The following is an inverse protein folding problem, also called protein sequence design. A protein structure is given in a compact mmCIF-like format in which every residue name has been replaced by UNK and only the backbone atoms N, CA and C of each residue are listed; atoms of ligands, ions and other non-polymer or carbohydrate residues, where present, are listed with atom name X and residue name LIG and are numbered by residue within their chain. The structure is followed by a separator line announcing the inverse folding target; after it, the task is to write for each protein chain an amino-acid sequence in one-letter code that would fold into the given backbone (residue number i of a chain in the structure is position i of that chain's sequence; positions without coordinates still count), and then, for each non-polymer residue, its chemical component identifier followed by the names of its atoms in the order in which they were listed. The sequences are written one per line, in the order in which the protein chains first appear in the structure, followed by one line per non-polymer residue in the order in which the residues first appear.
data_IF_255343915483
#
_entry.id   IF_255343915483
#
_cell.length_a   1.000
_cell.length_b   1.000
_cell.length_c   1.000
_cell.angle_alpha   90.00
_cell.angle_beta   90.00
_cell.angle_gamma   90.00
#
_symmetry.space_group_name_H-M   'P 1'
#
loop_
_entity.id
_entity.type
_entity.pdbx_description
1 polymer ?
#
# COMPACT_ATOMS: atom_id res chain seq x y z
N UNK A 1 -21.02 8.97 25.73
CA UNK A 1 -20.27 8.34 24.32
C UNK A 1 -19.76 9.54 23.94
N UNK A 2 -18.26 8.89 24.16
CA UNK A 2 -17.10 9.87 23.54
C UNK A 2 -17.48 9.85 22.24
N UNK A 3 -17.16 10.88 21.40
CA UNK A 3 -17.03 10.48 19.96
C UNK A 3 -16.45 9.88 19.77
N UNK A 4 -15.93 8.66 18.71
CA UNK A 4 -15.08 8.26 18.14
C UNK A 4 -14.35 9.00 17.32
N UNK A 5 -13.07 9.36 18.03
CA UNK A 5 -11.89 10.73 17.58
C UNK A 5 -11.57 10.15 16.30
N UNK A 6 -12.12 10.84 15.04
CA UNK A 6 -11.48 10.51 13.84
C UNK A 6 -9.92 9.86 13.52
N UNK A 7 -9.75 8.42 12.91
CA UNK A 7 -8.20 8.55 12.57
C UNK A 7 -7.48 9.58 12.13
N UNK A 8 -5.94 9.75 12.38
CA UNK A 8 -5.43 10.97 12.19
C UNK A 8 -4.04 10.24 11.66
N UNK A 9 -3.59 10.80 11.08
CA UNK A 9 -2.14 10.75 10.26
C UNK A 9 -1.19 12.05 10.89
N UNK A 10 -0.18 11.77 11.94
CA UNK A 10 0.77 12.65 12.06
C UNK A 10 2.29 12.73 11.23
N UNK A 11 2.21 13.94 10.85
CA UNK A 11 3.25 14.03 9.87
C UNK A 11 4.55 15.04 10.22
N UNK A 12 5.72 14.27 9.23
CA UNK A 12 7.09 14.69 10.26
C UNK A 12 8.20 15.05 9.07
N UNK A 13 8.97 16.05 9.45
CA UNK A 13 10.46 16.90 8.26
C UNK A 13 11.00 15.64 7.73
N UNK A 14 11.54 14.62 8.87
CA UNK A 14 12.03 13.97 9.10
C UNK A 14 11.67 12.28 9.68
N UNK A 15 12.49 11.93 8.82
CA UNK A 15 12.03 10.28 9.24
C UNK A 15 12.66 9.60 10.73
N UNK A 16 13.62 10.11 11.21
CA UNK A 16 14.84 9.59 12.27
C UNK A 16 14.07 10.22 13.39
N UNK A 17 14.28 9.43 14.36
CA UNK A 17 13.20 9.47 16.05
C UNK A 17 14.00 10.83 16.73
N UNK A 18 15.00 11.09 16.75
CA UNK A 18 15.90 12.05 17.45
C UNK A 18 15.72 13.45 16.94
N UNK A 19 15.98 13.54 15.19
CA UNK A 19 15.44 14.93 14.36
C UNK A 19 13.77 15.06 15.30
N UNK A 20 13.11 13.85 15.06
CA UNK A 20 11.82 14.53 15.30
C UNK A 20 11.64 15.04 16.76
N UNK A 21 12.54 15.30 17.83
CA UNK A 21 12.25 15.77 18.89
C UNK A 21 12.66 17.25 18.80
N UNK A 22 13.07 17.68 17.61
CA UNK A 22 13.70 19.10 17.24
C UNK A 22 12.35 19.98 17.00
N UNK A 23 12.05 21.48 17.82
CA UNK A 23 11.71 22.34 16.79
C UNK A 23 11.15 22.47 15.33
N UNK A 24 10.10 22.65 15.38
CA UNK A 24 9.21 22.55 14.15
C UNK A 24 9.29 21.29 13.09
N UNK A 25 9.98 20.18 13.75
CA UNK A 25 9.68 19.05 12.81
C UNK A 25 8.18 18.19 12.63
N UNK A 26 7.52 18.29 13.84
CA UNK A 26 5.96 17.91 13.45
C UNK A 26 5.46 18.95 12.66
N UNK A 27 4.60 18.72 11.35
CA UNK A 27 3.77 19.12 10.60
C UNK A 27 2.54 19.17 10.69
N UNK A 28 1.73 18.95 12.31
CA UNK A 28 0.37 18.54 11.99
C UNK A 28 0.38 17.29 12.25
N UNK A 29 -1.29 17.00 11.71
CA UNK A 29 -1.80 15.87 11.64
C UNK A 29 -2.88 16.42 10.78
N UNK A 30 -3.49 15.22 9.67
CA UNK A 30 -4.39 15.24 9.00
C UNK A 30 -5.44 14.08 9.31
N UNK A 31 -6.83 14.21 9.04
CA UNK A 31 -7.47 13.25 9.01
C UNK A 31 -7.48 11.95 7.87
N UNK A 32 -7.56 10.71 8.24
CA UNK A 32 -7.11 9.94 7.77
C UNK A 32 -8.49 9.91 6.61
N UNK A 33 -9.67 10.13 7.15
CA UNK A 33 -10.63 10.39 5.98
C UNK A 33 -11.14 11.40 4.76
N UNK A 34 -9.69 12.25 4.75
CA UNK A 34 -9.57 13.19 3.85
C UNK A 34 -8.46 13.17 3.16
N UNK A 35 -7.40 12.16 3.76
CA UNK A 35 -6.34 11.69 3.15
C UNK A 35 -6.63 10.69 2.46
N UNK A 36 -7.40 9.80 2.86
CA UNK A 36 -7.89 8.36 1.72
C UNK A 36 -8.51 9.05 0.52
N UNK A 37 -9.01 10.30 0.36
CA UNK A 37 -9.96 11.12 -0.85
C UNK A 37 -9.59 10.64 -1.76
N UNK A 38 -8.18 11.02 -2.38
CA UNK A 38 -7.28 11.31 -3.10
C UNK A 38 -5.87 10.75 -2.88
N UNK A 39 -5.98 9.43 -2.52
CA UNK A 39 -4.24 9.14 -2.38
C UNK A 39 -3.01 8.98 -2.94
N UNK A 40 -3.06 9.42 -4.01
CA UNK A 40 -2.04 9.90 -5.16
C UNK A 40 -2.07 11.79 -5.11
N UNK A 41 -2.96 12.60 -5.20
CA UNK A 41 -2.68 13.68 -5.05
C UNK A 41 -2.35 13.58 -3.44
N UNK A 42 -2.55 13.77 -2.44
CA UNK A 42 -2.30 13.51 -0.92
C UNK A 42 -1.20 13.32 -0.65
N UNK A 43 -0.52 12.13 -1.40
CA UNK A 43 1.20 11.65 -1.09
C UNK A 43 1.73 12.59 -1.56
N UNK A 44 1.48 12.97 -2.97
CA UNK A 44 2.00 13.84 -3.42
C UNK A 44 2.43 15.33 -2.64
N UNK A 45 1.27 16.03 -2.26
CA UNK A 45 1.41 17.35 -1.83
C UNK A 45 2.28 17.18 -0.29
N UNK A 46 1.50 15.81 0.41
CA UNK A 46 2.23 15.92 1.90
C UNK A 46 3.86 15.99 1.49
N UNK A 47 4.13 14.88 0.60
CA UNK A 47 5.92 14.79 -0.13
C UNK A 47 6.26 16.53 -0.60
N UNK A 48 5.56 17.05 -1.11
CA UNK A 48 6.12 18.85 -1.45
C UNK A 48 6.18 19.15 -0.54
N UNK A 49 5.28 19.58 0.77
CA UNK A 49 5.64 20.25 1.84
C UNK A 49 6.58 19.84 2.50
N UNK A 50 7.28 18.92 2.38
CA UNK A 50 8.57 18.33 2.95
C UNK A 50 8.11 16.91 3.84
N UNK A 51 6.86 16.38 3.96
CA UNK A 51 7.12 15.10 4.74
C UNK A 51 7.51 14.05 4.47
N UNK A 52 8.64 13.25 5.40
CA UNK A 52 9.19 12.27 5.25
C UNK A 52 8.82 11.36 6.03
N UNK A 53 8.02 11.27 6.78
CA UNK A 53 7.59 10.19 7.73
C UNK A 53 6.04 10.93 8.02
N UNK A 54 5.30 9.67 8.19
CA UNK A 54 3.47 9.38 8.11
C UNK A 54 3.15 8.36 9.30
N UNK A 55 2.52 8.88 10.27
CA UNK A 55 2.91 7.97 11.60
C UNK A 55 0.76 7.81 11.45
N UNK A 56 0.62 6.53 11.36
CA UNK A 56 -0.75 6.31 11.35
C UNK A 56 -0.93 5.99 13.18
N UNK A 57 -2.31 6.44 13.29
CA UNK A 57 -2.57 6.14 15.02
C UNK A 57 -3.60 5.27 14.86
N UNK A 58 -4.18 4.80 13.78
CA UNK A 58 -4.86 3.66 13.59
C UNK A 58 -4.56 2.04 13.00
N UNK A 59 -5.02 1.01 14.08
CA UNK A 59 -4.38 0.28 13.16
C UNK A 59 -5.27 -0.05 12.29
N UNK A 60 -4.99 -0.90 10.56
CA UNK A 60 -5.20 -0.95 9.77
C UNK A 60 -5.59 -2.25 9.60
N UNK A 61 -7.07 -2.40 9.82
CA UNK A 61 -7.37 -3.98 9.71
C UNK A 61 -7.84 -4.47 8.52
N UNK A 62 -7.24 -5.87 8.09
CA UNK A 62 -7.75 -6.15 6.72
C UNK A 62 -8.25 -7.56 6.97
N UNK A 63 -8.78 -7.66 7.93
CA UNK A 63 -9.76 -8.89 8.54
C UNK A 63 -10.59 -9.27 7.68
N UNK A 64 -11.48 -10.18 7.61
CA UNK A 64 -12.98 -9.99 7.27
C UNK A 64 -14.00 -9.36 7.99
N UNK A 65 -14.05 -9.52 8.90
CA UNK A 65 -14.81 -8.32 9.93
C UNK A 65 -14.50 -6.37 9.73
N UNK A 66 -13.67 -6.38 8.79
CA UNK A 66 -13.06 -4.82 8.42
C UNK A 66 -14.15 -4.63 7.41
N UNK A 67 -14.58 -3.16 7.40
CA UNK A 67 -15.25 -2.12 6.43
C UNK A 67 -13.85 -2.36 5.49
N UNK A 68 -14.70 -2.99 4.26
CA UNK A 68 -13.54 -2.87 3.44
C UNK A 68 -13.04 -1.89 2.19
N UNK A 69 -13.77 -0.73 1.93
CA UNK A 69 -13.74 0.43 1.20
C UNK A 69 -13.09 1.53 2.53
N UNK A 70 -12.74 1.54 3.56
CA UNK A 70 -12.09 2.17 4.38
C UNK A 70 -10.74 1.26 4.47
N UNK A 71 -10.54 -0.20 4.18
CA UNK A 71 -9.53 -0.77 3.93
C UNK A 71 -8.42 -0.41 2.47
N UNK A 72 -9.30 -0.80 1.54
CA UNK A 72 -8.68 -0.26 0.11
C UNK A 72 -8.15 1.23 0.38
N UNK A 73 -8.74 2.13 0.72
CA UNK A 73 -8.71 3.00 1.33
C UNK A 73 -7.05 3.86 1.83
N UNK A 74 -7.08 2.83 3.08
CA UNK A 74 -5.79 2.78 3.60
C UNK A 74 -4.98 2.42 2.67
N UNK A 75 -5.03 0.93 1.94
CA UNK A 75 -3.90 0.49 1.27
C UNK A 75 -3.52 1.63 0.19
N UNK A 76 -4.44 2.82 -0.48
CA UNK A 76 -3.67 3.14 -1.87
C UNK A 76 -3.24 4.21 -0.74
N UNK A 77 -3.60 4.74 0.37
CA UNK A 77 -2.56 6.11 0.89
C UNK A 77 -1.09 5.05 1.49
N UNK A 78 -1.18 4.56 1.81
CA UNK A 78 0.14 3.55 2.59
C UNK A 78 1.09 3.34 0.94
N UNK A 79 0.43 2.75 -0.25
CA UNK A 79 0.91 2.39 -1.06
C UNK A 79 1.33 3.76 -2.26
N UNK A 80 0.86 5.28 -1.88
CA UNK A 80 1.28 5.83 -2.85
C UNK A 80 2.01 7.04 -1.41
N UNK A 81 2.26 6.65 -0.47
CA UNK A 81 3.11 7.57 0.13
C UNK A 81 4.38 6.49 0.04
N UNK A 82 4.36 5.31 0.27
CA UNK A 82 5.30 4.13 0.19
C UNK A 82 6.13 4.24 -1.39
N UNK A 83 5.44 4.96 -2.58
CA UNK A 83 5.95 4.71 -3.89
C UNK A 83 6.91 6.36 -3.51
N UNK A 84 6.68 7.16 -2.65
CA UNK A 84 7.28 8.79 -2.25
C UNK A 84 8.01 8.86 -1.92
N UNK A 85 8.87 7.27 -1.63
CA UNK A 85 9.95 7.08 -0.21
C UNK A 85 9.36 7.55 1.12
N UNK A 86 8.15 8.24 1.33
CA UNK A 86 7.68 8.54 2.78
C UNK A 86 7.81 7.55 3.80
N UNK A 87 8.73 7.75 4.75
CA UNK A 87 8.86 6.37 5.97
C UNK A 87 6.70 6.51 6.17
N UNK A 88 6.67 5.35 6.18
CA UNK A 88 5.19 4.70 6.99
C UNK A 88 5.09 4.09 8.31
N UNK A 89 4.72 4.79 9.41
CA UNK A 89 4.66 3.89 10.30
C UNK A 89 3.68 3.77 10.71
N UNK A 90 2.48 2.38 10.35
CA UNK A 90 1.52 2.18 10.46
C UNK A 90 1.65 0.66 11.22
N UNK A 91 0.44 0.06 11.70
CA UNK A 91 0.04 -1.47 12.35
C UNK A 91 -0.78 -2.13 11.22
N UNK A 92 -0.90 -3.15 11.29
CA UNK A 92 -1.86 -4.20 10.33
C UNK A 92 -2.17 -4.88 11.03
N UNK A 93 -3.75 -5.50 10.95
CA UNK A 93 -3.98 -6.76 11.12
C UNK A 93 -4.31 -7.49 9.71
N UNK A 94 -3.81 -8.55 9.74
CA UNK A 94 -3.73 -9.50 8.01
C UNK A 94 -5.18 -10.67 8.89
N UNK A 95 -5.55 -10.48 7.89
CA UNK A 95 -6.62 -11.93 8.04
C UNK A 95 -6.02 -13.25 8.30
N UNK A 96 -6.63 -14.30 8.81
CA UNK A 96 -5.96 -15.52 8.81
C UNK A 96 -5.80 -16.20 7.73
N UNK A 97 -4.38 -17.13 7.87
CA UNK A 97 -4.07 -17.42 7.00
C UNK A 97 -4.75 -18.73 6.23
N UNK A 98 -5.39 -18.53 5.21
CA UNK A 98 -5.93 -19.63 4.20
C UNK A 98 -7.73 -18.98 4.32
N UNK A 99 -7.83 -17.82 4.87
CA UNK A 99 -8.97 -16.87 4.47
C UNK A 99 -9.61 -16.31 2.79
N UNK A 100 -8.55 -16.31 2.49
CA UNK A 100 -8.90 -16.03 0.89
C UNK A 100 -7.52 -16.33 0.31
N UNK A 101 -7.40 -17.03 -1.05
CA UNK A 101 -6.08 -17.39 -1.66
C UNK A 101 -5.58 -16.44 -2.12
N UNK A 102 -6.77 -15.25 -3.10
CA UNK A 102 -5.89 -13.77 -3.14
C UNK A 102 -5.97 -12.48 -2.74
N UNK A 103 -6.25 -13.22 -1.00
CA UNK A 103 -6.28 -11.49 -0.16
C UNK A 103 -4.66 -11.22 0.40
N UNK A 104 -5.24 -10.26 1.15
CA UNK A 104 -4.07 -9.53 1.72
C UNK A 104 -3.23 -10.61 2.72
N UNK A 105 -1.85 -10.66 2.39
CA UNK A 105 -0.96 -11.35 3.19
C UNK A 105 0.43 -10.10 3.61
N UNK A 106 1.12 -11.38 3.69
CA UNK A 106 2.52 -10.35 4.33
C UNK A 106 3.30 -10.65 2.86
N UNK A 107 2.83 -11.73 2.31
CA UNK A 107 3.70 -11.35 0.53
C UNK A 107 3.09 -10.84 -0.15
N UNK A 108 1.26 -10.65 -0.37
CA UNK A 108 0.97 -9.28 -1.59
C UNK A 108 1.00 -8.07 -1.25
N UNK A 109 1.49 -7.60 0.35
CA UNK A 109 1.50 -6.32 0.81
C UNK A 109 3.07 -6.22 1.20
N UNK A 110 4.31 -7.43 0.95
CA UNK A 110 5.25 -7.23 1.33
C UNK A 110 6.52 -6.45 0.72
N UNK A 111 5.89 -5.55 -0.57
CA UNK A 111 6.48 -4.27 -0.80
C UNK A 111 6.28 -2.82 -0.54
N UNK A 112 5.15 -2.92 0.03
CA UNK A 112 4.44 -1.24 1.04
C UNK A 112 5.51 -1.19 2.30
N UNK A 113 5.81 -0.59 2.68
CA UNK A 113 6.80 0.53 4.00
C UNK A 113 6.59 -1.00 5.11
N UNK A 114 7.48 -1.99 5.75
CA UNK A 114 7.22 -2.94 6.97
C UNK A 114 6.40 -1.78 8.10
N UNK A 115 5.03 -2.75 8.61
CA UNK A 115 4.01 -2.53 9.32
C UNK A 115 5.50 -2.33 10.92
N UNK A 116 4.82 -1.31 11.44
CA UNK A 116 5.35 -1.48 12.85
C UNK A 116 4.59 -2.52 14.25
N UNK A 117 3.91 -2.97 13.24
CA UNK A 117 2.92 -4.33 14.32
C UNK A 117 2.01 -5.11 13.00
N UNK A 118 2.09 -6.31 13.16
CA UNK A 118 1.59 -7.30 12.95
C UNK A 118 0.30 -7.73 13.72
N UNK A 119 -0.82 -7.98 13.37
CA UNK A 119 -1.69 -8.39 13.79
C UNK A 119 -2.67 -9.99 13.51
N UNK A 120 -3.17 -10.85 13.86
CA UNK A 120 -3.95 -11.76 13.20
C UNK A 120 -3.18 -12.76 13.56
N UNK A 121 -2.20 -13.43 12.60
CA UNK A 121 -1.79 -14.72 12.27
C UNK A 121 -0.51 -14.71 13.94
N UNK A 122 -0.47 -16.03 13.68
CA UNK A 122 0.09 -17.12 15.17
C UNK A 122 1.84 -16.53 15.32
N UNK A 123 2.17 -16.41 14.00
CA UNK A 123 3.83 -15.83 13.49
C UNK A 123 4.02 -14.47 13.17
N UNK A 124 3.30 -13.24 13.89
CA UNK A 124 2.95 -12.18 13.40
C UNK A 124 4.16 -11.55 13.38
N UNK A 125 5.54 -11.84 14.79
CA UNK A 125 6.67 -11.16 14.72
C UNK A 125 7.92 -11.74 13.82
N UNK A 126 7.65 -13.20 13.83
CA UNK A 126 8.22 -13.74 12.28
C UNK A 126 8.04 -13.06 10.91
N UNK A 127 6.80 -12.99 10.31
CA UNK A 127 6.54 -12.39 9.49
C UNK A 127 6.61 -10.78 9.52
N UNK A 128 6.40 -9.87 10.37
CA UNK A 128 7.06 -8.86 10.46
C UNK A 128 8.72 -8.45 10.40
N UNK A 129 9.31 -9.04 10.84
CA UNK A 129 10.87 -9.58 10.79
C UNK A 129 11.19 -9.17 9.24
N UNK A 130 10.18 -11.05 8.42
CA UNK A 130 10.99 -11.12 7.06
C UNK A 130 10.13 -10.58 6.18
N UNK A 131 9.29 -9.20 6.48
CA UNK A 131 8.67 -8.03 5.36
C UNK A 131 10.06 -7.03 6.04
N UNK A 132 10.42 -6.99 6.94
CA UNK A 132 11.17 -5.54 7.34
C UNK A 132 12.45 -5.44 6.35
N UNK A 133 13.05 -6.96 6.98
CA UNK A 133 14.45 -7.30 6.02
C UNK A 133 14.25 -7.63 4.37
N UNK A 134 13.14 -7.91 4.10
CA UNK A 134 13.06 -8.16 2.52
C UNK A 134 12.71 -6.78 1.76
N UNK A 135 12.16 -5.78 2.57
CA UNK A 135 11.94 -4.41 2.40
C UNK A 135 12.78 -3.80 1.35
N UNK A 136 12.49 -3.03 0.03
CA UNK A 136 13.06 -1.79 -0.41
C UNK A 136 11.88 -1.44 -1.70
N UNK A 137 11.94 0.00 -1.84
CA UNK A 137 11.72 0.96 -2.59
C UNK A 137 11.53 0.75 -4.03
N UNK A 138 10.39 0.41 -4.79
CA UNK A 138 10.11 -0.78 -5.49
C UNK A 138 10.46 -2.11 -6.05
N UNK A 139 9.74 -2.52 -4.80
CA UNK A 139 9.64 -3.91 -5.00
C UNK A 139 8.47 -4.03 -5.67
N UNK A 140 7.66 -4.26 -5.98
CA UNK A 140 6.52 -4.13 -6.88
C UNK A 140 6.25 -3.01 -7.39
N UNK A 141 6.49 -2.86 -8.01
CA UNK A 141 6.20 -1.35 -9.15
C UNK A 141 5.76 -1.61 -10.58
N UNK A 142 4.82 -0.72 -11.12
CA UNK A 142 4.28 -0.80 -12.51
C UNK A 142 4.45 0.49 -13.64
N UNK A 143 5.22 0.80 -14.80
CA UNK A 143 5.24 1.74 -15.09
C UNK A 143 4.51 1.39 -16.51
N UNK A 144 3.53 2.91 -17.24
CA UNK A 144 2.91 2.74 -18.46
C UNK A 144 3.58 3.39 -19.28
N UNK A 145 3.88 2.02 -20.55
CA UNK A 145 4.73 2.68 -21.22
C UNK A 145 3.21 3.03 -22.51
N UNK A 146 3.75 3.37 -23.73
CA UNK A 146 2.82 3.57 -25.06
C UNK A 146 1.81 2.12 -25.07
N UNK A 147 0.53 2.26 -24.71
CA UNK A 147 -0.30 0.63 -25.17
C UNK A 147 -0.10 -0.48 -23.95
N UNK A 148 0.69 -0.11 -23.15
CA UNK A 148 1.62 -1.66 -22.42
C UNK A 148 1.83 -0.87 -20.64
N UNK A 149 1.75 -1.47 -19.66
CA UNK A 149 1.80 -1.46 -18.57
C UNK A 149 3.21 -2.44 -18.25
N UNK A 150 4.49 -2.34 -18.31
CA UNK A 150 5.51 -3.36 -17.43
C UNK A 150 5.47 -2.67 -15.70
N UNK A 151 5.24 -4.27 -15.14
CA UNK A 151 5.14 -4.31 -13.64
C UNK A 151 6.51 -4.97 -13.53
N UNK A 152 7.12 -4.76 -12.58
CA UNK A 152 8.48 -5.33 -11.93
C UNK A 152 8.50 -5.81 -10.79
N UNK A 153 7.60 -6.82 -10.17
CA UNK A 153 7.76 -7.99 -9.36
C UNK A 153 8.97 -8.41 -8.36
N UNK A 154 9.27 -8.23 -7.23
CA UNK A 154 10.64 -8.79 -6.77
C UNK A 154 10.01 -9.44 -5.15
N UNK A 155 8.97 -9.47 -5.31
CA UNK A 155 8.23 -10.18 -3.80
C UNK A 155 8.16 -11.40 -3.90
N UNK A 156 8.92 -12.46 -4.46
CA UNK A 156 9.35 -13.83 -4.76
C UNK A 156 10.94 -14.07 -4.46
N UNK A 157 11.68 -12.76 -4.20
CA UNK A 157 12.87 -12.48 -4.17
C UNK A 157 13.98 -13.09 -5.22
N UNK A 158 13.02 -12.94 -6.79
CA UNK A 158 13.62 -13.00 -7.88
C UNK A 158 12.86 -12.05 -8.57
N UNK A 159 13.22 -11.24 -9.35
CA UNK A 159 12.33 -10.02 -10.50
C UNK A 159 11.57 -11.34 -11.66
N UNK A 160 10.57 -11.12 -10.91
CA UNK A 160 9.40 -11.54 -12.39
C UNK A 160 8.77 -10.23 -12.92
N UNK A 161 9.27 -10.03 -14.24
CA UNK A 161 8.71 -8.72 -15.15
C UNK A 161 7.33 -9.33 -16.03
N UNK A 162 5.97 -8.87 -15.98
CA UNK A 162 5.12 -9.05 -16.45
C UNK A 162 4.71 -7.33 -17.16
N UNK A 163 4.68 -7.94 -18.72
CA UNK A 163 3.95 -7.01 -19.38
C UNK A 163 2.63 -7.52 -19.71
N UNK A 164 1.71 -6.08 -19.76
CA UNK A 164 0.35 -6.25 -20.00
C UNK A 164 0.13 -5.22 -21.32
N UNK A 165 -0.19 -5.85 -22.45
CA UNK A 165 -0.67 -5.03 -23.67
C UNK A 165 -1.44 -5.55 -24.27
N UNK A 166 -2.99 -6.39 -23.70
CA UNK A 166 -3.98 -6.71 -24.11
C UNK A 166 -4.67 -5.76 -23.62
N UNK A 167 -6.03 -4.95 -24.81
CA UNK A 167 -6.77 -4.18 -24.37
C UNK A 167 -7.63 -4.74 -23.20
N UNK A 168 -7.75 -5.69 -23.12
CA UNK A 168 -9.23 -6.16 -22.19
C UNK A 168 -8.34 -6.11 -20.57
N UNK A 169 -7.07 -6.06 -20.78
CA UNK A 169 -6.33 -6.36 -19.31
C UNK A 169 -6.13 -4.58 -18.93
N UNK A 170 -5.80 -4.09 -20.03
CA UNK A 170 -5.03 -2.29 -19.52
C UNK A 170 -6.81 -1.73 -19.05
N UNK A 171 -8.26 -2.25 -19.47
CA UNK A 171 -9.14 -1.53 -19.34
C UNK A 171 -9.68 -2.07 -18.10
N UNK A 172 -9.22 -3.31 -17.87
CA UNK A 172 -9.68 -4.16 -16.45
C UNK A 172 -9.00 -3.20 -15.05
N UNK A 173 -7.69 -3.04 -15.69
CA UNK A 173 -6.59 -2.46 -14.31
C UNK A 173 -7.16 -1.12 -14.29
N UNK A 174 -7.61 -0.01 -15.36
CA UNK A 174 -7.88 1.28 -15.10
C UNK A 174 -9.46 1.11 -14.51
N UNK A 175 -9.88 0.25 -14.76
CA UNK A 175 -11.60 0.04 -13.77
C UNK A 175 -10.95 0.23 -12.38
N UNK A 176 -10.41 -0.88 -11.93
CA UNK A 176 -10.37 -1.21 -10.52
C UNK A 176 -9.39 0.11 -9.69
N UNK A 177 -9.08 0.45 -10.72
CA UNK A 177 -8.58 2.03 -10.08
C UNK A 177 -9.46 2.86 -10.01
N UNK A 178 -10.19 3.17 -11.13
CA UNK A 178 -11.49 4.01 -11.20
C UNK A 178 -12.53 3.63 -10.10
N UNK A 179 -12.82 2.17 -9.58
CA UNK A 179 -13.44 1.88 -8.57
C UNK A 179 -12.99 -0.05 -8.32
N UNK A 180 -12.98 0.38 -7.01
CA UNK A 180 -12.53 -0.66 -6.24
C UNK A 180 -13.37 -2.15 -6.41
N UNK A 181 -14.97 -1.72 -6.92
CA UNK A 181 -15.47 -3.19 -6.53
C UNK A 181 -15.33 -3.84 -8.16
N UNK A 182 -14.66 -3.37 -9.12
CA UNK A 182 -14.47 -4.19 -10.06
C UNK A 182 -15.46 -4.98 -11.13
N UNK A 183 -17.13 -4.35 -10.64
CA UNK A 183 -18.18 -4.76 -11.48
C UNK A 183 -17.88 -4.80 -13.13
N UNK A 184 -17.15 -3.87 -13.62
CA UNK A 184 -17.07 -3.95 -15.13
C UNK A 184 -15.71 -5.05 -15.31
N UNK A 185 -15.23 -5.59 -14.84
CA UNK A 185 -13.96 -6.06 -15.31
C UNK A 185 -14.26 -7.38 -14.93
N UNK A 186 -13.93 -8.01 -16.66
CA UNK A 186 -13.99 -9.66 -16.88
C UNK A 186 -13.55 -10.31 -16.06
N UNK A 187 -14.72 -11.46 -15.22
CA UNK A 187 -14.13 -12.29 -14.65
C UNK A 187 -12.43 -13.30 -14.79
N UNK A 188 -12.00 -13.10 -16.10
CA UNK A 188 -11.30 -14.26 -16.20
C UNK A 188 -10.19 -12.78 -16.44
N UNK A 189 -10.12 -12.22 -16.91
CA UNK A 189 -9.04 -10.80 -16.51
C UNK A 189 -8.64 -10.95 -14.89
N UNK A 190 -9.73 -10.62 -13.98
CA UNK A 190 -10.00 -10.91 -12.85
C UNK A 190 -9.32 -11.77 -12.03
N UNK A 191 -9.37 -12.98 -12.83
CA UNK A 191 -8.47 -14.03 -11.80
C UNK A 191 -7.16 -14.35 -12.15
N UNK A 192 -6.84 -13.99 -13.22
CA UNK A 192 -4.99 -14.12 -14.03
C UNK A 192 -4.14 -12.55 -13.39
N UNK A 193 -5.19 -11.67 -12.87
CA UNK A 193 -4.07 -10.34 -12.66
C UNK A 193 -4.50 -10.85 -10.93
N UNK A 194 -5.37 -11.39 -10.35
CA UNK A 194 -5.23 -12.34 -8.79
C UNK A 194 -4.26 -13.46 -8.94
N UNK A 195 -4.28 -14.21 -9.45
CA UNK A 195 -3.20 -15.66 -9.68
C UNK A 195 -1.73 -14.74 -9.62
N UNK A 196 -1.50 -13.63 -10.42
CA UNK A 196 -0.22 -12.89 -10.15
C UNK A 196 -0.37 -11.61 -9.03
N UNK A 197 -0.86 -11.84 -7.95
CA UNK A 197 -1.00 -11.04 -6.76
C UNK A 197 -0.72 -10.02 -7.45
N UNK A 198 -1.47 -9.39 -8.45
CA UNK A 198 -1.34 -8.06 -8.78
C UNK A 198 -2.64 -7.49 -8.13
N UNK A 199 -3.95 -7.76 -8.38
CA UNK A 199 -5.13 -7.86 -7.75
C UNK A 199 -4.91 -8.72 -6.57
N UNK A 200 -5.46 -7.64 -5.48
CA UNK A 200 -5.51 -8.23 -3.66
C UNK A 200 -7.02 -7.76 -3.48
N UNK A 201 -7.57 -8.83 -3.30
CA UNK A 201 -8.97 -9.29 -2.39
C UNK A 201 -9.43 -8.59 -1.54
N UNK A 202 -9.93 -7.65 -1.08
CA UNK A 202 -10.13 -7.19 0.50
C UNK A 202 -11.90 -6.98 0.69
N UNK A 203 -12.45 -8.05 1.55
CA UNK A 203 -13.46 -8.07 1.45
C UNK A 203 -14.44 -8.46 -0.12
N UNK A 204 -15.29 -7.91 -0.27
CA UNK A 204 -15.89 -7.64 -1.48
C UNK A 204 -15.15 -6.77 -2.21
N UNK A 205 -14.32 -6.07 -2.59
CA UNK A 205 -13.59 -5.21 -2.96
C UNK A 205 -12.19 -6.24 -3.73
N UNK A 206 -11.53 -5.16 -4.61
CA UNK A 206 -10.23 -5.32 -5.15
C UNK A 206 -9.55 -4.41 -5.05
N UNK A 207 -8.29 -4.93 -4.71
CA UNK A 207 -6.90 -3.67 -4.81
C UNK A 207 -6.12 -3.78 -5.44
N UNK A 208 -5.74 -3.17 -6.12
CA UNK A 208 -4.10 -2.65 -7.19
C UNK A 208 -3.06 -3.31 -6.72
N UNK A 209 -2.18 -3.97 -6.21
CA UNK A 209 -1.07 -3.83 -5.52
C UNK A 209 -0.09 -2.79 -6.07
N UNK A 210 0.64 -3.16 -7.33
CA UNK A 210 1.64 -2.34 -8.16
C UNK A 210 1.67 -0.51 -7.60
N UNK A 211 2.78 -0.26 -7.22
CA UNK A 211 2.88 1.49 -7.49
C UNK A 211 3.42 2.17 -8.41
N UNK A 212 3.04 3.82 -8.90
CA UNK A 212 3.57 4.45 -9.95
C UNK A 212 4.79 4.26 -9.04
N UNK A 213 6.51 4.50 -9.69
CA UNK A 213 7.67 5.24 -9.52
C UNK A 213 7.84 6.39 -9.84
N UNK A 214 7.52 7.48 -8.31
CA UNK A 214 7.41 9.04 -8.51
C UNK A 214 8.79 9.40 -8.75
N UNK A 215 10.38 8.59 -7.68
CA UNK A 215 11.41 8.71 -8.13
C UNK A 215 12.19 7.93 -8.57
N UNK A 216 13.46 8.08 -8.82
CA UNK A 216 14.22 6.37 -9.21
C UNK A 216 15.09 6.61 -7.98
N UNK A 217 15.15 5.75 -6.78
CA UNK A 217 15.74 5.35 -6.13
C UNK A 217 17.56 5.13 -6.20
N UNK A 218 18.04 5.59 -6.70
CA UNK A 218 19.27 5.68 -7.15
C UNK A 218 20.70 5.85 -5.80
N UNK A 219 21.35 5.13 -5.14
CA UNK A 219 21.20 3.18 -5.45
C UNK A 219 20.13 2.99 -4.39
N UNK A 220 19.08 1.87 -4.81
CA UNK A 220 18.21 0.93 -4.15
C UNK A 220 18.57 0.92 -2.86
N UNK A 221 17.78 2.01 -1.74
CA UNK A 221 18.37 2.16 -0.19
C UNK A 221 17.12 1.41 0.61
N UNK A 222 18.76 0.15 1.23
CA UNK A 222 17.60 -0.44 2.37
C UNK A 222 17.28 0.73 3.39
N UNK A 223 16.19 1.14 3.86
CA UNK A 223 15.77 1.91 4.82
C UNK A 223 16.28 0.81 6.55
#
# INVERSE_FOLDING_TARGET
MIPARKPVIDLWRDYRDHARTLPGMHLGSVAVADACADAAHTARELYRTGVRRAEFSTLVDLSPAAEPVCAVRLLDLIRELTAWGVVVDWRVRLPDAGSCRSGPSAFTLGHLYPPSGIEGPADAAELRAAWAEGFFLGKCLVRNGPGFLEVRDHRSGVLNRIVIDEPAYLAGVEAVRADPTAGAVDPGVRADLAAESLLVGVGELWWWAPHRPHRWPQPPFRV
#
